data_IF_372214003840
#
_entry.id   IF_372214003840
#
_cell.length_a   1.000
_cell.length_b   1.000
_cell.length_c   1.000
_cell.angle_alpha   90.00
_cell.angle_beta   90.00
_cell.angle_gamma   90.00
#
_symmetry.space_group_name_H-M   'P 1'
#
loop_
_entity.id
_entity.type
_entity.pdbx_description
1 polymer ?
#
# COMPACT_ATOMS: atom_id res chain seq x y z
N UNK A 1 0.13 1.81 7.50
CA UNK A 1 1.74 2.05 7.52
C UNK A 1 1.61 2.81 9.55
N UNK A 2 2.67 3.41 9.47
CA UNK A 2 2.43 4.04 10.63
C UNK A 2 1.70 4.83 10.58
N UNK A 3 1.47 5.97 9.38
CA UNK A 3 -0.11 6.16 9.28
C UNK A 3 -1.46 5.10 8.84
N UNK A 4 -2.69 5.95 8.90
CA UNK A 4 -3.93 5.13 8.80
C UNK A 4 -3.98 5.12 7.24
N UNK A 5 -2.79 4.74 6.20
CA UNK A 5 -2.96 4.58 5.04
C UNK A 5 -2.23 2.92 4.59
N UNK A 6 -2.68 2.83 3.71
CA UNK A 6 -2.78 1.53 3.25
C UNK A 6 -2.80 1.57 1.49
N UNK A 7 -1.53 0.26 1.06
CA UNK A 7 -1.27 0.54 -0.55
C UNK A 7 -1.42 -1.22 -0.65
N UNK A 8 -2.00 -1.36 -2.05
CA UNK A 8 -2.23 -2.25 -2.64
C UNK A 8 -1.84 -2.26 -4.41
N UNK A 9 -1.13 -3.14 -4.60
CA UNK A 9 -0.45 -2.87 -5.91
C UNK A 9 0.76 -3.90 -6.17
N UNK A 10 1.03 -4.04 -7.45
CA UNK A 10 1.80 -5.47 -8.03
C UNK A 10 3.24 -4.90 -7.34
N UNK A 11 3.82 -5.68 -6.51
CA UNK A 11 5.27 -6.02 -6.08
C UNK A 11 6.34 -6.29 -7.12
N UNK A 12 6.73 -5.16 -7.51
CA UNK A 12 7.76 -5.34 -8.74
C UNK A 12 9.64 -5.52 -8.19
N UNK A 13 9.95 -5.33 -7.03
CA UNK A 13 11.17 -5.24 -6.20
C UNK A 13 11.15 -4.78 -4.78
N UNK A 14 12.14 -4.84 -4.47
CA UNK A 14 12.12 -4.60 -2.72
C UNK A 14 13.67 -4.35 -2.81
N UNK A 15 14.60 -3.65 -1.96
CA UNK A 15 15.95 -3.38 -1.47
C UNK A 15 16.23 -3.92 0.32
N UNK A 16 17.43 -4.09 0.82
CA UNK A 16 17.64 -4.71 1.94
C UNK A 16 17.16 -4.41 2.87
N UNK A 17 16.79 -2.52 3.01
CA UNK A 17 16.21 -2.09 3.52
C UNK A 17 14.33 -1.72 3.40
N UNK A 18 13.70 -2.53 2.87
CA UNK A 18 12.53 -2.71 2.52
C UNK A 18 11.61 -1.88 1.96
N UNK A 19 12.38 -0.68 0.95
CA UNK A 19 11.96 0.34 0.13
C UNK A 19 11.72 -0.42 -1.00
N UNK A 20 10.09 -0.22 -1.46
CA UNK A 20 9.40 -1.48 -2.49
C UNK A 20 9.18 -0.36 -3.59
N UNK A 21 9.08 -0.88 -5.17
CA UNK A 21 8.51 -0.67 -5.99
C UNK A 21 7.32 -1.36 -6.23
N UNK A 22 6.16 -0.58 -6.40
CA UNK A 22 4.74 -1.54 -6.82
C UNK A 22 4.50 -0.67 -8.38
N UNK A 23 3.80 -1.21 -8.49
CA UNK A 23 3.06 -1.10 -10.04
C UNK A 23 1.18 -0.98 -9.57
N UNK A 24 0.53 -0.16 -11.08
CA UNK A 24 -1.30 -0.35 -10.57
C UNK A 24 -1.40 -0.63 -8.90
N UNK A 25 -1.01 0.84 -8.34
CA UNK A 25 -0.91 0.88 -7.07
C UNK A 25 -2.35 1.67 -6.34
N UNK A 26 -3.14 1.06 -5.73
CA UNK A 26 -4.25 2.01 -4.84
C UNK A 26 -3.76 2.53 -3.43
N UNK A 27 -3.61 3.56 -3.48
CA UNK A 27 -3.73 3.87 -1.87
C UNK A 27 -5.09 4.00 -1.48
N UNK A 28 -5.57 3.70 -0.02
CA UNK A 28 -6.61 3.65 1.01
C UNK A 28 -6.32 4.59 2.10
N UNK A 29 -6.54 5.71 2.14
CA UNK A 29 -6.60 6.39 3.79
C UNK A 29 -7.98 6.67 4.43
N UNK A 30 -7.87 6.34 5.40
CA UNK A 30 -8.92 6.19 6.46
C UNK A 30 -8.90 7.59 7.29
N UNK A 31 -9.75 8.07 7.08
CA UNK A 31 -10.29 9.88 7.19
C UNK A 31 -11.64 9.92 8.28
N UNK A 32 -11.72 10.97 9.28
CA UNK A 32 -12.85 10.38 9.64
C UNK A 32 -14.37 10.64 8.69
N UNK A 33 -14.44 10.90 7.73
CA UNK A 33 -15.32 10.99 6.87
C UNK A 33 -15.80 9.51 5.69
N UNK A 34 -14.37 8.12 6.00
CA UNK A 34 -14.65 7.56 5.22
C UNK A 34 -13.20 7.01 5.00
N UNK A 35 -13.24 5.86 4.27
CA UNK A 35 -12.12 5.43 3.32
C UNK A 35 -11.80 6.40 1.78
N UNK A 36 -10.77 6.87 2.16
CA UNK A 36 -10.89 7.79 0.51
C UNK A 36 -9.40 6.46 -0.70
N UNK A 37 -9.93 6.33 -1.62
CA UNK A 37 -9.44 5.68 -2.21
C UNK A 37 -8.68 6.57 -3.85
N UNK A 38 -7.29 5.90 -4.03
CA UNK A 38 -6.99 6.67 -4.81
C UNK A 38 -5.95 5.77 -6.13
N UNK A 39 -5.65 6.01 -6.93
CA UNK A 39 -5.32 5.73 -7.82
C UNK A 39 -3.98 6.32 -8.33
N UNK A 40 -2.41 5.55 -7.58
CA UNK A 40 -1.25 6.27 -8.20
C UNK A 40 -0.95 4.76 -9.19
N UNK A 41 -0.32 5.56 -10.20
CA UNK A 41 1.03 5.04 -11.21
C UNK A 41 2.20 3.96 -10.07
N UNK A 42 3.10 4.12 -11.06
CA UNK A 42 4.76 3.47 -10.46
C UNK A 42 4.70 3.74 -8.93
N UNK A 43 4.54 3.60 -7.94
CA UNK A 43 5.11 4.10 -6.43
C UNK A 43 6.15 3.75 -6.03
N UNK A 44 7.38 4.44 -5.52
CA UNK A 44 8.43 3.88 -4.83
C UNK A 44 7.96 4.07 -3.08
N UNK A 45 7.92 2.93 -2.26
CA UNK A 45 7.20 2.85 -0.68
C UNK A 45 8.64 2.89 -0.04
N UNK A 46 8.69 3.81 1.07
CA UNK A 46 9.86 3.98 2.00
C UNK A 46 9.51 2.96 3.07
N UNK A 47 10.78 2.28 3.16
CA UNK A 47 10.87 1.07 3.98
C UNK A 47 10.66 1.17 5.66
N UNK A 48 10.72 2.54 5.89
CA UNK A 48 10.78 2.84 7.30
C UNK A 48 9.39 3.23 8.04
N UNK A 49 8.09 3.04 6.86
CA UNK A 49 6.86 3.61 7.06
C UNK A 49 6.00 2.23 6.80
N UNK A 50 6.85 1.49 6.33
CA UNK A 50 6.03 -0.12 6.16
C UNK A 50 6.09 -1.08 7.46
N UNK A 51 4.52 -1.20 8.04
CA UNK A 51 5.08 -1.42 9.02
C UNK A 51 4.27 -3.31 8.93
N UNK A 52 3.35 -3.92 8.04
CA UNK A 52 3.14 -5.24 7.48
C UNK A 52 2.74 -5.00 6.26
N UNK A 53 3.44 -6.60 5.76
CA UNK A 53 2.85 -6.81 4.27
C UNK A 53 2.45 -8.05 3.95
N UNK A 54 1.24 -7.84 3.11
CA UNK A 54 0.22 -9.20 2.73
C UNK A 54 0.46 -9.80 1.54
N UNK A 55 1.23 -10.54 1.36
CA UNK A 55 1.01 -11.79 -0.07
C UNK A 55 -0.31 -11.79 -0.41
N UNK A 56 -0.84 -11.47 -2.00
CA UNK A 56 -2.15 -12.07 -2.66
C UNK A 56 -3.23 -11.18 -1.84
N UNK A 57 -3.24 -9.94 -0.80
CA UNK A 57 -4.08 -9.32 -0.66
C UNK A 57 -4.89 -8.40 -1.72
N UNK A 58 -6.01 -8.26 -2.18
CA UNK A 58 -6.64 -7.56 -3.02
C UNK A 58 -7.01 -6.03 -2.69
N UNK A 59 -6.64 -5.56 -0.90
CA UNK A 59 -7.11 -4.33 -0.22
C UNK A 59 -8.14 -5.08 0.30
N UNK A 60 -8.21 -3.85 1.38
CA UNK A 60 -9.30 -3.54 2.59
C UNK A 60 -10.62 -3.51 2.32
N UNK A 61 -11.27 -3.87 0.56
CA UNK A 61 -12.68 -3.78 0.15
C UNK A 61 -13.24 -5.36 -0.08
N UNK A 62 -12.23 -6.07 -0.29
CA UNK A 62 -12.36 -7.46 -0.64
C UNK A 62 -12.17 -8.02 0.61
N UNK A 63 -13.46 -7.92 2.04
CA UNK A 63 -13.06 -8.79 2.92
C UNK A 63 -13.59 -10.17 2.25
N UNK A 64 -12.72 -11.54 2.63
CA UNK A 64 -12.86 -12.90 2.01
C UNK A 64 -14.01 -13.23 2.99
#
# INVERSE_FOLDING_TARGET
>A
MKSDREFTGKLLGFDDFVNMVLEDVTEYETTPQGKKKTQLAQTLLNGNNICMLIPGSVGPDEEG
#
